data_IF_409585114374
#
_entry.id   IF_409585114374
#
_cell.length_a   1.000
_cell.length_b   1.000
_cell.length_c   1.000
_cell.angle_alpha   90.00
_cell.angle_beta   90.00
_cell.angle_gamma   90.00
#
_symmetry.space_group_name_H-M   'P 1'
#
loop_
_entity.id
_entity.type
_entity.pdbx_description
1 polymer ?
#
# COMPACT_ATOMS: atom_id res chain seq x y z
N UNK A 1 -25.09 1.25 -4.16
CA UNK A 1 -24.53 0.85 -5.10
C UNK A 1 -22.93 1.94 -5.48
N UNK A 2 -21.81 1.08 -5.33
CA UNK A 2 -20.14 2.09 -4.83
C UNK A 2 -20.23 2.93 -6.08
N UNK A 3 -20.29 3.12 -7.44
CA UNK A 3 -20.15 3.80 -8.25
C UNK A 3 -19.86 5.33 -8.14
N UNK A 4 -20.54 5.40 -7.13
CA UNK A 4 -20.15 7.55 -6.71
C UNK A 4 -19.31 7.20 -6.04
N UNK A 5 -18.37 6.63 -5.67
CA UNK A 5 -17.27 7.18 -5.00
C UNK A 5 -16.03 6.98 -6.31
N UNK A 6 -16.75 6.77 -7.66
CA UNK A 6 -15.55 6.42 -8.65
C UNK A 6 -15.64 7.45 -9.63
N UNK A 7 -16.11 8.46 -9.64
CA UNK A 7 -16.49 9.30 -10.46
C UNK A 7 -15.56 9.76 -11.56
N UNK A 8 -14.69 9.79 -11.48
CA UNK A 8 -13.16 10.37 -11.95
C UNK A 8 -12.94 9.44 -12.97
N UNK A 9 -12.60 7.76 -12.49
CA UNK A 9 -12.63 6.64 -13.49
C UNK A 9 -13.20 6.00 -14.53
N UNK A 10 -14.88 6.83 -13.75
CA UNK A 10 -16.18 6.17 -14.85
C UNK A 10 -15.96 7.17 -15.65
N UNK A 11 -15.95 8.60 -15.75
CA UNK A 11 -16.38 9.68 -16.59
C UNK A 11 -14.70 9.61 -17.36
N UNK A 12 -13.74 9.25 -17.35
CA UNK A 12 -12.64 8.86 -18.14
C UNK A 12 -12.11 7.79 -18.87
N UNK A 13 -13.45 6.67 -18.74
CA UNK A 13 -13.78 5.85 -19.21
C UNK A 13 -15.13 5.16 -19.26
N UNK A 14 -15.56 5.74 -20.39
CA UNK A 14 -17.21 6.27 -20.88
C UNK A 14 -17.39 4.31 -21.39
N UNK A 15 -18.24 3.89 -20.93
CA UNK A 15 -18.91 2.51 -21.88
C UNK A 15 -17.97 1.39 -21.25
N UNK A 16 -16.43 1.32 -20.62
CA UNK A 16 -15.87 0.30 -20.45
C UNK A 16 -15.92 -0.30 -18.88
N UNK A 17 -16.03 -1.67 -19.42
CA UNK A 17 -16.31 -2.85 -17.79
C UNK A 17 -14.76 -2.77 -17.68
N UNK A 18 -14.32 -2.71 -16.75
CA UNK A 18 -13.71 -3.15 -15.79
C UNK A 18 -13.27 -4.43 -15.45
N UNK A 19 -12.56 -5.38 -15.65
CA UNK A 19 -12.19 -7.16 -14.86
C UNK A 19 -10.75 -7.07 -14.21
N UNK A 20 -10.17 -6.04 -14.58
CA UNK A 20 -9.07 -6.87 -14.64
C UNK A 20 -8.62 -6.02 -12.78
N UNK A 21 -9.28 -5.87 -11.93
CA UNK A 21 -9.12 -5.11 -10.42
C UNK A 21 -7.64 -5.72 -10.24
N UNK A 22 -7.54 -7.25 -10.50
CA UNK A 22 -6.09 -7.98 -10.01
C UNK A 22 -4.96 -7.16 -10.26
N UNK A 23 -4.92 -6.29 -11.44
CA UNK A 23 -3.77 -5.46 -12.58
C UNK A 23 -3.98 -4.23 -11.85
N UNK A 24 -5.34 -3.83 -11.79
CA UNK A 24 -5.38 -2.44 -11.54
C UNK A 24 -6.63 -1.99 -11.20
N UNK A 25 -6.67 -1.48 -9.82
CA UNK A 25 -8.05 -0.99 -9.21
C UNK A 25 -8.31 0.56 -9.80
N UNK A 26 -9.52 0.93 -9.95
CA UNK A 26 -10.33 2.07 -9.68
C UNK A 26 -9.90 3.04 -8.44
N UNK A 27 -8.95 3.83 -8.33
CA UNK A 27 -9.28 4.52 -7.21
C UNK A 27 -10.30 5.57 -6.81
N UNK A 28 -10.60 5.55 -5.72
CA UNK A 28 -11.81 6.28 -4.82
C UNK A 28 -11.74 7.49 -5.08
N UNK A 29 -12.40 8.90 -5.85
CA UNK A 29 -12.24 10.33 -5.75
C UNK A 29 -11.87 10.73 -4.58
N UNK A 30 -12.22 10.38 -3.60
CA UNK A 30 -11.46 10.77 -2.49
C UNK A 30 -10.02 10.55 -2.28
N UNK A 31 -9.53 9.52 -2.96
CA UNK A 31 -7.91 9.52 -3.16
C UNK A 31 -7.33 10.59 -3.73
N UNK A 32 -7.90 11.01 -4.51
CA UNK A 32 -7.57 12.61 -5.30
C UNK A 32 -7.65 13.66 -4.70
N UNK A 33 -8.65 13.85 -3.64
CA UNK A 33 -8.54 14.85 -2.66
C UNK A 33 -7.47 14.75 -1.81
N UNK A 34 -7.56 13.80 -1.22
CA UNK A 34 -5.90 13.31 0.01
C UNK A 34 -5.02 13.34 -0.26
N UNK A 35 -4.51 12.93 -2.04
CA UNK A 35 -3.45 13.62 -2.38
C UNK A 35 -3.42 15.06 -2.82
N UNK A 36 -4.05 15.54 -3.22
CA UNK A 36 -4.12 17.31 -3.15
C UNK A 36 -3.78 17.74 -1.83
N UNK A 37 -4.64 17.52 -0.79
CA UNK A 37 -4.27 17.53 0.63
C UNK A 37 -2.82 17.64 0.56
N UNK A 38 -2.31 16.21 0.52
CA UNK A 38 -1.05 16.33 1.47
C UNK A 38 0.14 16.82 0.67
N UNK A 39 -0.28 17.37 -1.01
CA UNK A 39 0.52 18.28 -1.40
C UNK A 39 0.43 19.43 -0.90
N UNK A 40 -0.58 20.15 -0.44
CA UNK A 40 -1.05 21.72 0.05
C UNK A 40 -0.40 21.57 1.37
N UNK A 41 -0.63 20.35 2.63
CA UNK A 41 0.14 20.22 3.31
C UNK A 41 1.60 20.03 3.78
N UNK A 42 2.30 19.79 2.19
CA UNK A 42 3.66 19.26 2.07
C UNK A 42 4.24 20.87 1.85
N UNK A 43 3.27 21.92 1.10
CA UNK A 43 3.69 23.06 0.52
C UNK A 43 3.90 23.61 1.55
N UNK A 44 2.48 23.91 2.61
CA UNK A 44 2.64 25.09 3.95
C UNK A 44 3.80 24.35 5.16
N UNK A 45 3.85 22.82 5.19
CA UNK A 45 4.31 22.58 6.90
C UNK A 45 6.04 22.60 6.42
N UNK A 46 6.17 22.15 4.90
CA UNK A 46 7.81 21.70 4.81
C UNK A 46 8.04 20.88 5.39
N UNK A 47 8.82 20.54 6.51
CA UNK A 47 9.47 19.63 7.27
C UNK A 47 8.45 19.20 8.57
N UNK A 48 7.83 19.88 9.02
CA UNK A 48 7.01 19.91 10.07
C UNK A 48 5.56 18.55 9.35
N UNK A 49 5.60 18.72 8.24
CA UNK A 49 4.73 17.66 7.66
C UNK A 49 4.58 16.27 8.46
N UNK A 50 6.02 15.83 9.00
CA UNK A 50 6.41 14.55 9.26
C UNK A 50 6.21 14.34 10.74
N UNK A 51 5.55 15.31 11.47
CA UNK A 51 4.31 14.82 12.89
C UNK A 51 3.42 14.79 12.07
N UNK A 52 2.79 15.53 11.27
CA UNK A 52 1.48 15.29 11.24
C UNK A 52 1.26 13.97 10.52
N UNK A 53 2.32 13.14 9.60
CA UNK A 53 2.29 11.95 8.98
C UNK A 53 2.26 10.70 10.09
N UNK A 54 3.50 10.92 10.71
CA UNK A 54 4.18 9.86 11.20
C UNK A 54 2.97 9.86 13.05
N UNK A 55 2.89 10.91 13.16
CA UNK A 55 2.20 11.63 14.79
C UNK A 55 0.50 10.81 14.73
N UNK A 56 -0.25 10.89 13.31
CA UNK A 56 -1.44 11.38 13.17
C UNK A 56 -2.02 10.40 12.22
N UNK A 57 -1.47 10.76 10.55
CA UNK A 57 -2.22 10.10 9.99
C UNK A 57 -1.84 8.33 9.89
N UNK A 58 -0.15 8.05 10.12
CA UNK A 58 -0.07 6.75 10.07
C UNK A 58 -0.55 5.72 10.90
N UNK A 59 -1.21 6.41 12.09
CA UNK A 59 -2.13 5.80 13.16
C UNK A 59 -2.89 5.79 12.94
N UNK A 60 -3.70 6.28 12.56
CA UNK A 60 -4.99 6.31 12.16
C UNK A 60 -5.51 5.10 11.00
N UNK A 61 -4.38 5.16 10.25
CA UNK A 61 -4.64 4.14 8.85
C UNK A 61 -4.28 2.59 9.62
N UNK A 62 -3.26 2.85 10.20
CA UNK A 62 -2.68 1.46 11.19
C UNK A 62 -3.80 1.27 12.01
N UNK A 63 -4.86 1.93 12.61
CA UNK A 63 -6.04 1.49 13.83
C UNK A 63 -7.40 0.80 12.74
N UNK A 64 -7.34 1.48 11.43
CA UNK A 64 -8.40 1.27 10.68
C UNK A 64 -8.10 0.14 10.14
N UNK A 65 -6.89 -0.46 9.80
CA UNK A 65 -6.45 -1.57 9.43
C UNK A 65 -6.89 -2.48 10.10
N UNK A 66 -5.83 -2.19 11.02
CA UNK A 66 -6.28 -3.42 12.44
C UNK A 66 -7.44 -3.84 13.12
N UNK A 67 -8.63 -3.06 12.97
CA UNK A 67 -9.84 -3.11 13.00
C UNK A 67 -10.48 -3.99 11.98
N UNK A 68 -10.61 -3.61 10.90
CA UNK A 68 -11.03 -4.30 9.24
C UNK A 68 -10.17 -5.89 9.67
N UNK A 69 -8.74 -5.80 10.12
CA UNK A 69 -8.17 -7.06 9.78
C UNK A 69 -8.39 -8.18 11.51
N UNK A 70 -9.14 -7.47 12.55
CA UNK A 70 -9.01 -7.87 13.67
C UNK A 70 -7.94 -8.04 14.61
N UNK A 71 -6.80 -7.44 14.20
CA UNK A 71 -5.88 -7.55 15.08
C UNK A 71 -5.44 -6.81 16.48
N UNK A 72 -5.31 -7.44 17.08
CA UNK A 72 -5.15 -7.06 18.34
C UNK A 72 -4.47 -5.67 18.84
N UNK A 73 -3.20 -5.62 17.95
CA UNK A 73 -3.08 -4.04 18.09
C UNK A 73 -2.32 -3.50 16.53
N UNK A 74 -2.68 -2.11 16.63
CA UNK A 74 -2.71 -1.55 15.62
C UNK A 74 -0.70 -1.30 14.88
N UNK A 75 -0.27 -1.50 15.79
CA UNK A 75 1.45 -0.92 15.71
C UNK A 75 1.89 -2.20 15.19
N UNK A 76 1.01 -3.86 14.71
CA UNK A 76 1.83 -4.71 13.95
C UNK A 76 1.99 -4.67 12.74
N UNK A 77 1.41 -3.06 11.96
CA UNK A 77 0.82 -3.03 10.93
C UNK A 77 2.24 -2.12 10.18
N UNK A 78 2.68 -2.51 9.09
CA UNK A 78 4.21 -1.23 8.69
C UNK A 78 3.77 -1.66 7.54
N UNK A 79 3.72 -0.11 7.06
CA UNK A 79 3.93 -0.14 5.49
C UNK A 79 5.49 0.08 4.26
N UNK A 80 5.18 -0.34 3.67
CA UNK A 80 5.56 -0.16 2.30
C UNK A 80 5.83 -0.16 0.88
N UNK A 81 6.25 0.86 -0.05
CA UNK A 81 6.04 1.25 -1.01
C UNK A 81 5.50 0.21 -1.73
N UNK A 82 5.35 -1.09 -1.83
CA UNK A 82 5.33 -2.46 -2.27
C UNK A 82 6.09 -3.54 -1.75
N UNK A 83 5.25 -4.85 -2.51
CA UNK A 83 5.63 -6.19 -2.02
C UNK A 83 7.15 -6.47 -2.15
N UNK A 84 7.97 -6.13 -3.12
CA UNK A 84 9.65 -5.98 -3.43
C UNK A 84 10.21 -5.54 -1.77
N UNK A 85 9.66 -4.39 -1.60
CA UNK A 85 10.32 -3.72 -0.33
C UNK A 85 10.05 -4.88 0.92
N UNK A 86 9.19 -5.46 0.84
CA UNK A 86 9.19 -6.00 2.13
C UNK A 86 9.82 -7.47 1.75
N UNK A 87 9.93 -8.23 0.75
CA UNK A 87 10.54 -9.26 0.48
C UNK A 87 12.11 -8.86 1.03
N UNK A 88 12.54 -7.67 0.37
CA UNK A 88 13.78 -7.87 0.92
C UNK A 88 14.69 -7.51 2.31
N UNK A 89 13.09 -6.69 3.06
CA UNK A 89 13.77 -6.59 4.45
C UNK A 89 13.27 -8.13 5.06
N UNK A 90 12.59 -8.83 4.53
CA UNK A 90 12.33 -10.05 5.45
C UNK A 90 13.51 -10.73 5.08
N UNK A 91 14.15 -11.15 3.55
CA UNK A 91 15.26 -11.74 3.42
C UNK A 91 16.69 -10.55 4.18
N UNK A 92 16.52 -9.63 4.19
CA UNK A 92 17.86 -8.99 5.02
C UNK A 92 17.58 -9.67 6.40
N UNK A 93 16.89 -9.52 7.28
CA UNK A 93 16.34 -10.11 8.64
C UNK A 93 17.19 -11.74 9.10
N UNK A 94 17.26 -12.25 8.27
CA UNK A 94 18.18 -14.16 8.27
C UNK A 94 19.49 -13.79 7.97
N UNK A 95 20.18 -14.93 9.15
CA UNK A 95 21.31 -15.06 9.18
C UNK A 95 21.77 -16.04 8.11
N UNK A 96 22.53 -15.24 7.31
CA UNK A 96 22.84 -15.71 5.82
C UNK A 96 24.16 -16.25 5.66
N UNK A 97 25.07 -16.91 7.10
CA UNK A 97 25.74 -17.86 7.18
C UNK A 97 25.16 -18.72 7.20
N UNK A 98 24.01 -19.14 7.38
CA UNK A 98 23.23 -20.56 7.23
C UNK A 98 22.66 -20.88 6.44
N UNK A 99 22.90 -22.54 5.73
CA UNK A 99 21.64 -22.14 4.84
C UNK A 99 20.06 -21.74 4.67
N UNK A 100 19.27 -21.23 3.69
CA UNK A 100 18.24 -20.53 3.90
C UNK A 100 17.46 -21.74 3.42
N UNK A 101 16.29 -22.60 3.46
CA UNK A 101 15.21 -22.81 2.83
C UNK A 101 14.12 -21.81 2.07
N UNK A 102 13.55 -21.75 1.12
CA UNK A 102 12.68 -20.91 0.95
C UNK A 102 12.02 -21.77 -0.17
N UNK A 103 10.96 -21.74 0.23
CA UNK A 103 9.52 -22.64 -0.67
C UNK A 103 8.56 -21.65 -0.98
N UNK A 104 8.12 -22.11 -2.48
CA UNK A 104 7.46 -20.88 -2.72
C UNK A 104 6.90 -21.87 -4.21
N UNK A 105 6.47 -21.02 -5.05
CA UNK A 105 5.43 -21.20 -6.13
C UNK A 105 6.21 -20.90 -7.45
N UNK A 106 6.16 -21.82 -8.39
CA UNK A 106 6.85 -21.62 -10.08
C UNK A 106 6.01 -20.41 -10.69
N UNK A 107 4.93 -19.64 -9.88
CA UNK A 107 3.96 -19.16 -10.79
C UNK A 107 4.13 -17.34 -9.74
N UNK A 108 5.00 -16.98 -8.96
CA UNK A 108 5.58 -16.25 -8.41
C UNK A 108 5.19 -14.43 -9.06
N UNK A 109 5.11 -14.01 -8.33
CA UNK A 109 5.13 -12.40 -9.68
C UNK A 109 6.99 -12.09 -9.92
N UNK A 110 7.62 -11.39 -10.50
CA UNK A 110 8.44 -11.53 -11.26
C UNK A 110 9.55 -11.19 -10.46
N UNK A 111 8.85 -9.69 -10.29
CA UNK A 111 10.04 -9.61 -9.11
C UNK A 111 10.50 -10.01 -7.58
N UNK A 112 9.41 -10.95 -7.20
CA UNK A 112 9.67 -12.01 -5.88
C UNK A 112 10.14 -12.77 -6.40
N UNK A 113 10.45 -13.75 -8.36
CA UNK A 113 11.30 -14.64 -8.49
C UNK A 113 12.71 -14.31 -8.72
N UNK A 114 12.67 -13.29 -9.10
CA UNK A 114 14.40 -12.27 -9.51
C UNK A 114 15.00 -12.01 -8.39
N UNK A 115 14.71 -12.40 -6.73
CA UNK A 115 15.14 -11.98 -5.67
C UNK A 115 15.36 -13.68 -4.92
N UNK A 116 14.95 -14.70 -5.14
CA UNK A 116 15.02 -15.77 -4.77
C UNK A 116 16.06 -16.62 -5.80
N UNK A 117 16.19 -16.45 -6.67
CA UNK A 117 17.17 -17.17 -7.69
C UNK A 117 18.23 -16.11 -8.05
#
# INVERSE_FOLDING_TARGET
MYQQFYQHFLKANPGKQHFACHSHHYWPDVTRDATLAYWDDTACLVDDKWDLVFGEKVPAVQQHIARILKLPEAGQIVFAPNTHEFVMRLLSSFDWSKPLTVVTTDSEFHSFHRQIN
#
